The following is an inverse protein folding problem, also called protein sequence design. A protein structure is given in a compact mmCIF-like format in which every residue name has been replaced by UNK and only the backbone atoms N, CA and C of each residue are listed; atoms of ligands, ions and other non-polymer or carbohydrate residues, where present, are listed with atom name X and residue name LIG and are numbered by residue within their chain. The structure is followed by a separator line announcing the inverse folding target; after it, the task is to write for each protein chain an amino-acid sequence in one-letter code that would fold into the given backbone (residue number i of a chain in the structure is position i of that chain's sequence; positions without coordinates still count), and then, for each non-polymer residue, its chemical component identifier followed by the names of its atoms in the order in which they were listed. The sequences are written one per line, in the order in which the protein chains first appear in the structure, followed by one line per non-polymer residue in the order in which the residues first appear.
data_IF_807804995113
#
_entry.id   IF_807804995113
#
_cell.length_a   1.000
_cell.length_b   1.000
_cell.length_c   1.000
_cell.angle_alpha   90.00
_cell.angle_beta   90.00
_cell.angle_gamma   90.00
#
_symmetry.space_group_name_H-M   'P 1'
#
loop_
_entity.id
_entity.type
_entity.pdbx_description
1 polymer ?
#
# COMPACT_ATOMS: atom_id res chain seq x y z
N UNK A 1 6.64 16.97 -6.66
CA UNK A 1 4.99 15.84 -6.88
C UNK A 1 5.55 14.89 -6.03
N UNK A 2 3.89 14.64 -5.45
CA UNK A 2 3.53 13.42 -4.76
C UNK A 2 3.68 12.03 -5.75
N UNK A 3 3.63 11.06 -4.64
CA UNK A 3 4.01 9.80 -5.77
C UNK A 3 3.28 8.41 -4.35
N UNK A 4 2.00 8.12 -4.74
CA UNK A 4 1.61 7.09 -4.41
C UNK A 4 2.01 5.47 -4.72
N UNK A 5 1.93 4.36 -3.99
CA UNK A 5 2.14 3.62 -4.47
C UNK A 5 0.77 2.73 -3.68
N UNK A 6 0.34 2.06 -4.56
CA UNK A 6 -0.68 1.25 -4.29
C UNK A 6 -0.38 0.07 -4.77
N UNK A 7 -1.09 -0.97 -4.00
CA UNK A 7 -1.44 -2.75 -4.11
C UNK A 7 -1.38 -3.38 -3.08
N UNK A 8 -1.26 -4.66 -3.36
CA UNK A 8 -1.47 -5.90 -2.23
C UNK A 8 -0.94 -5.87 -1.72
N UNK A 9 -1.09 -6.72 0.17
CA UNK A 9 0.15 -6.46 1.17
C UNK A 9 0.81 -7.60 0.65
N UNK A 10 2.16 -7.39 1.35
CA UNK A 10 3.88 -7.98 0.54
C UNK A 10 4.10 -7.79 -0.85
N UNK A 11 3.54 -6.86 -1.92
CA UNK A 11 3.77 -6.38 -3.17
C UNK A 11 4.83 -5.50 -3.00
N UNK A 12 5.81 -5.38 -1.81
CA UNK A 12 6.93 -4.08 -2.00
C UNK A 12 6.93 -2.50 -1.98
N UNK A 13 5.73 -2.01 -2.10
CA UNK A 13 5.53 -0.94 -1.83
C UNK A 13 6.43 -0.30 -0.70
N UNK A 14 6.34 -0.45 0.65
CA UNK A 14 7.48 0.45 1.24
C UNK A 14 9.17 -0.19 0.97
N UNK A 15 9.20 -1.14 0.82
CA UNK A 15 10.55 -1.40 0.51
C UNK A 15 11.24 -0.61 -0.64
N UNK A 16 10.15 -0.75 -1.75
CA UNK A 16 10.75 0.38 -3.49
C UNK A 16 10.67 1.71 -3.05
N UNK A 17 9.28 2.11 -1.98
CA UNK A 17 9.29 3.34 -1.98
C UNK A 17 10.05 3.72 -1.31
N UNK A 18 10.87 3.77 0.09
CA UNK A 18 11.95 4.11 0.44
C UNK A 18 13.33 4.38 -0.71
N UNK A 19 13.53 3.40 -1.14
CA UNK A 19 14.60 3.64 -2.54
C UNK A 19 14.23 4.19 -3.22
N UNK A 20 12.91 4.43 -3.77
CA UNK A 20 12.45 5.57 -4.78
C UNK A 20 12.09 7.07 -4.64
N UNK A 21 12.51 7.55 -3.00
CA UNK A 21 12.49 8.42 -2.54
C UNK A 21 13.77 8.96 -2.82
N UNK A 22 14.55 8.24 -2.17
CA UNK A 22 16.08 8.44 -1.78
C UNK A 22 16.12 8.72 -3.57
N UNK A 23 15.97 8.24 -4.48
CA UNK A 23 16.37 8.50 -5.90
C UNK A 23 16.17 9.70 -6.28
N UNK A 24 14.57 9.81 -5.33
CA UNK A 24 14.02 11.51 -6.37
C UNK A 24 14.70 12.62 -5.64
N UNK A 25 15.36 12.07 -3.98
CA UNK A 25 15.34 13.13 -3.32
C UNK A 25 14.04 14.09 -2.58
N UNK A 26 13.42 13.04 -2.14
CA UNK A 26 11.53 12.89 -1.60
C UNK A 26 12.14 12.57 -0.54
N UNK A 27 10.93 12.99 0.60
CA UNK A 27 10.63 12.60 1.62
C UNK A 27 9.59 11.32 1.53
N UNK A 28 9.99 10.14 2.21
CA UNK A 28 9.27 8.82 2.40
C UNK A 28 8.23 9.16 3.37
N UNK A 29 6.50 8.24 3.33
CA UNK A 29 5.99 7.69 4.40
C UNK A 29 5.07 6.61 4.18
N UNK A 30 5.63 5.68 5.15
CA UNK A 30 4.33 4.67 5.16
C UNK A 30 3.19 5.37 5.98
N UNK A 31 1.94 5.05 5.32
CA UNK A 31 0.72 5.33 5.69
C UNK A 31 0.48 4.56 6.88
N UNK A 32 0.68 3.31 7.05
CA UNK A 32 0.27 2.65 8.66
C UNK A 32 1.23 3.07 9.57
N UNK A 33 2.27 3.08 9.13
CA UNK A 33 3.33 3.73 10.39
C UNK A 33 3.29 5.51 10.66
N UNK A 34 2.79 5.75 10.00
CA UNK A 34 2.26 7.28 10.34
C UNK A 34 1.39 7.42 11.33
N UNK A 35 0.11 6.24 10.90
CA UNK A 35 -1.45 5.65 11.27
C UNK A 35 -0.66 5.79 13.26
N UNK A 36 0.17 4.53 13.06
CA UNK A 36 0.40 4.25 14.12
C UNK A 36 1.06 5.60 15.08
N UNK A 37 2.02 5.73 14.47
CA UNK A 37 3.07 7.00 15.41
C UNK A 37 1.51 8.22 15.74
N UNK A 38 1.11 8.79 14.99
CA UNK A 38 -0.15 9.66 15.76
C UNK A 38 -1.04 9.28 16.45
N UNK A 39 -1.62 7.63 16.35
CA UNK A 39 -2.61 7.13 17.46
C UNK A 39 -1.86 7.16 18.99
N UNK A 40 -0.11 6.70 18.73
CA UNK A 40 0.63 6.26 20.00
C UNK A 40 -0.26 4.47 20.15
N UNK A 41 -0.81 3.79 18.83
CA UNK A 41 -0.61 1.93 18.96
C UNK A 41 -1.00 1.68 18.14
N UNK A 42 -0.76 0.22 17.98
CA UNK A 42 -0.45 -0.59 16.85
C UNK A 42 -1.72 -0.75 15.63
N UNK A 43 -1.78 -0.69 15.15
CA UNK A 43 -2.82 -1.67 14.25
C UNK A 43 -3.35 -2.69 14.57
N UNK A 44 -2.89 -3.29 15.24
CA UNK A 44 -3.07 -4.60 15.96
C UNK A 44 -4.12 -4.23 17.03
N UNK A 45 -3.63 -2.82 17.96
CA UNK A 45 -4.67 -2.92 18.60
C UNK A 45 -5.89 -2.05 18.46
N UNK A 46 -5.82 -0.88 17.40
CA UNK A 46 -7.03 -0.44 16.60
C UNK A 46 -7.55 -1.72 16.47
N UNK A 47 -7.22 -2.61 15.52
CA UNK A 47 -8.34 -3.54 14.82
C UNK A 47 -9.15 -4.58 16.13
N UNK A 48 -8.54 -4.46 17.62
CA UNK A 48 -8.73 -5.26 18.41
C UNK A 48 -9.94 -4.57 19.14
N UNK A 49 -9.25 -3.19 19.41
CA UNK A 49 -10.21 -2.59 20.53
C UNK A 49 -11.40 -1.60 19.69
N UNK A 50 -11.23 -1.58 18.42
CA UNK A 50 -12.45 -0.45 17.83
C UNK A 50 -12.93 -0.80 16.58
N UNK A 51 -12.08 -2.21 15.94
CA UNK A 51 -12.65 -2.94 14.48
C UNK A 51 -12.09 -1.94 13.22
N UNK A 52 -12.12 -3.15 12.43
CA UNK A 52 -11.58 -1.97 10.76
C UNK A 52 -12.41 -1.59 10.53
N UNK A 53 -13.62 -1.16 10.45
CA UNK A 53 -14.48 -0.22 10.12
C UNK A 53 -13.98 0.96 11.00
N UNK A 54 -13.32 1.08 11.97
CA UNK A 54 -13.13 2.84 13.00
C UNK A 54 -11.51 2.82 12.34
N UNK A 55 -10.80 1.89 11.84
CA UNK A 55 -9.36 1.65 11.19
C UNK A 55 -9.53 2.46 9.41
N UNK A 56 -10.32 2.02 9.37
CA UNK A 56 -10.44 2.69 7.65
C UNK A 56 -10.86 4.18 7.30
N UNK A 57 -11.67 5.01 8.70
CA UNK A 57 -12.03 5.69 8.76
C UNK A 57 -10.91 6.80 9.31
N UNK A 58 -9.99 5.93 9.96
CA UNK A 58 -8.46 6.71 10.48
C UNK A 58 -7.49 6.64 9.22
N UNK A 59 -7.81 5.96 8.47
CA UNK A 59 -6.58 5.23 7.14
C UNK A 59 -6.95 6.69 6.42
N UNK A 60 -8.30 7.08 5.99
CA UNK A 60 -8.45 7.71 5.48
C UNK A 60 -8.75 9.77 5.89
N UNK A 61 -8.17 9.50 6.90
CA UNK A 61 -8.43 11.15 8.17
C UNK A 61 -6.72 11.00 7.54
N UNK A 62 -5.96 10.15 7.89
CA UNK A 62 -4.55 10.41 7.88
C UNK A 62 -3.86 10.61 6.04
N UNK A 63 -4.62 9.60 5.79
CA UNK A 63 -4.31 10.14 4.19
C UNK A 63 -4.40 11.64 3.40
N UNK A 64 -5.70 11.68 4.47
CA UNK A 64 -5.92 13.45 4.01
C UNK A 64 -5.05 14.54 4.75
N UNK A 65 -4.38 14.40 5.25
CA UNK A 65 -3.18 15.19 5.98
C UNK A 65 -2.43 15.08 5.64
N UNK A 66 -1.72 14.19 4.65
CA UNK A 66 -0.25 14.11 3.93
C UNK A 66 -0.66 14.04 2.70
N UNK A 67 -1.88 14.29 2.58
CA UNK A 67 -1.85 14.10 0.30
C UNK A 67 -1.38 14.81 -0.79
N UNK A 68 -1.85 16.59 0.15
CA UNK A 68 -1.01 17.93 -0.45
C UNK A 68 0.33 17.94 -0.28
N UNK A 69 0.84 16.73 0.47
CA UNK A 69 2.73 17.28 0.93
C UNK A 69 3.67 16.88 -0.31
N UNK A 70 3.61 18.17 -0.85
CA UNK A 70 5.20 17.81 -1.98
C UNK A 70 6.03 17.25 -1.63
N UNK A 71 6.73 16.29 -2.96
CA UNK A 71 7.88 15.96 -2.78
C UNK A 71 7.99 14.72 -2.20
N UNK A 72 7.01 14.00 -1.95
CA UNK A 72 6.74 12.81 -0.77
C UNK A 72 6.54 11.14 -1.80
N UNK A 73 7.31 10.67 -1.69
CA UNK A 73 6.66 8.72 -1.87
C UNK A 73 5.84 8.23 -0.45
N UNK A 74 5.09 7.87 -0.95
CA UNK A 74 3.82 7.48 -0.19
C UNK A 74 3.35 6.18 -0.27
N UNK A 75 3.81 5.05 0.83
CA UNK A 75 3.67 4.26 0.82
C UNK A 75 1.82 3.12 1.23
N UNK A 76 0.51 2.81 0.55
CA UNK A 76 -0.47 3.06 1.29
C UNK A 76 -0.78 1.50 1.88
N UNK A 77 -1.64 1.48 2.51
CA UNK A 77 -1.61 -0.14 3.06
C UNK A 77 -2.65 -0.78 1.89
N UNK A 78 -2.81 -2.30 2.05
CA UNK A 78 -3.66 -3.02 0.64
C UNK A 78 -4.76 -2.66 0.44
N UNK A 79 -5.47 -1.76 1.79
CA UNK A 79 -6.86 -1.12 1.52
C UNK A 79 -7.06 -0.37 1.48
N UNK A 80 -5.98 0.76 1.67
CA UNK A 80 -6.32 2.01 0.94
C UNK A 80 -7.40 2.61 0.05
N UNK A 81 -6.60 2.39 -1.09
CA UNK A 81 -7.46 2.50 -2.16
C UNK A 81 -8.71 2.20 -2.49
N UNK A 82 -8.96 1.18 -1.35
CA UNK A 82 -10.75 0.31 -1.73
C UNK A 82 -11.71 0.61 -1.00
N UNK A 83 -11.19 2.02 -0.21
CA UNK A 83 -12.26 2.57 0.77
C UNK A 83 -12.72 4.21 0.52
N UNK A 84 -13.58 4.71 0.32
CA UNK A 84 -14.36 5.49 0.96
C UNK A 84 -13.87 5.87 -1.17
N UNK A 85 -13.29 7.33 -1.28
CA UNK A 85 -12.60 8.22 -2.11
C UNK A 85 -11.46 7.90 -1.91
N UNK A 86 -10.58 7.75 -1.66
CA UNK A 86 -9.13 7.39 -1.68
C UNK A 86 -8.36 7.40 -2.56
N UNK A 87 -8.67 6.52 -4.02
CA UNK A 87 -8.31 6.41 -4.85
C UNK A 87 -7.68 7.79 -5.66
N UNK A 88 -9.81 7.79 -6.02
CA UNK A 88 -10.11 9.05 -6.73
C UNK A 88 -9.25 10.45 -5.99
N UNK A 89 -8.81 10.51 -4.99
CA UNK A 89 -8.28 11.81 -4.17
C UNK A 89 -6.42 11.36 -4.19
N UNK A 90 -6.31 10.12 -4.32
CA UNK A 90 -4.82 10.08 -4.33
C UNK A 90 -4.77 10.21 -5.93
N UNK A 91 -5.40 10.18 -7.14
CA UNK A 91 -5.13 10.75 -8.36
C UNK A 91 -5.33 11.78 -8.82
N UNK A 92 -6.24 12.49 -7.91
CA UNK A 92 -6.47 14.07 -8.17
C UNK A 92 -4.57 14.43 -7.72
N UNK A 93 -3.89 14.06 -6.25
CA UNK A 93 -3.13 15.26 -5.72
C UNK A 93 -1.91 14.30 -6.10
N UNK A 94 -1.50 13.33 -7.21
CA UNK A 94 -0.09 12.96 -7.22
C UNK A 94 -0.22 12.03 -8.53
N UNK A 95 1.19 11.59 -8.61
CA UNK A 95 0.94 9.71 -9.50
C UNK A 95 0.56 8.90 -8.72
N UNK A 96 -0.34 7.98 -9.15
CA UNK A 96 -0.79 7.36 -8.63
C UNK A 96 0.33 6.05 -9.32
N UNK A 97 0.94 4.83 -8.57
CA UNK A 97 1.59 3.82 -9.47
C UNK A 97 1.15 2.18 -8.82
N UNK A 98 0.30 1.76 -9.46
CA UNK A 98 0.63 0.13 -8.81
C UNK A 98 1.26 -0.86 -9.45
N UNK A 99 1.64 -1.18 -7.93
CA UNK A 99 2.69 -2.36 -8.21
C UNK A 99 2.11 -3.85 -8.02
N UNK A 100 1.89 -4.52 -9.54
CA UNK A 100 0.65 -5.41 -9.58
C UNK A 100 1.74 -6.64 -9.55
N UNK A 101 1.13 -7.76 -8.74
CA UNK A 101 2.11 -8.99 -8.14
C UNK A 101 1.07 -9.85 -8.43
N UNK A 102 1.19 -11.22 -8.94
CA UNK A 102 0.44 -12.56 -8.94
C UNK A 102 0.27 -13.17 -7.64
N UNK A 103 -0.62 -13.61 -7.16
CA UNK A 103 -0.95 -14.04 -5.95
C UNK A 103 0.13 -14.88 -5.17
N UNK A 104 0.46 -16.05 -6.24
CA UNK A 104 1.58 -16.91 -6.21
C UNK A 104 2.52 -16.27 -5.52
N UNK A 105 3.29 -15.14 -6.18
CA UNK A 105 4.78 -14.53 -5.57
C UNK A 105 3.92 -13.51 -4.87
N UNK A 106 2.95 -13.07 -3.87
CA UNK A 106 2.81 -12.99 -2.69
C UNK A 106 2.58 -13.50 -1.26
N UNK A 107 2.31 -15.07 -1.56
CA UNK A 107 1.83 -15.97 -0.69
C UNK A 107 3.29 -16.06 0.13
N UNK A 108 4.65 -16.01 -0.48
CA UNK A 108 5.86 -16.54 0.14
C UNK A 108 6.32 -15.62 0.92
N UNK A 109 5.74 -14.13 0.08
CA UNK A 109 6.44 -13.11 1.20
C UNK A 109 5.67 -12.26 2.02
N UNK A 110 4.33 -13.03 2.15
CA UNK A 110 3.63 -13.16 3.31
C UNK A 110 3.82 -13.81 4.41
N UNK A 111 3.88 -15.30 4.65
CA UNK A 111 4.36 -15.75 4.90
C UNK A 111 5.73 -15.66 5.73
N UNK A 112 6.88 -15.25 5.08
CA UNK A 112 8.07 -14.84 5.45
C UNK A 112 8.34 -13.41 6.39
N UNK A 113 7.06 -12.81 6.34
CA UNK A 113 6.88 -11.36 6.94
C UNK A 113 6.65 -11.30 8.72
N UNK A 114 7.59 -10.83 9.17
CA UNK A 114 7.42 -10.74 10.67
C UNK A 114 6.33 -9.35 10.88
N UNK A 115 6.20 -8.58 9.79
CA UNK A 115 4.76 -7.70 10.02
C UNK A 115 3.14 -8.11 10.46
N UNK A 116 3.12 -8.15 11.62
CA UNK A 116 1.43 -8.55 11.84
C UNK A 116 0.46 -7.50 10.64
N UNK A 117 -0.02 -8.63 10.71
CA UNK A 117 -1.48 -8.31 9.29
C UNK A 117 -2.69 -8.79 9.47
N UNK A 118 -3.61 -8.17 10.44
CA UNK A 118 -5.04 -8.42 11.39
C UNK A 118 -5.76 -9.18 9.84
N UNK A 119 -6.09 -8.98 9.04
CA UNK A 119 -6.78 -9.79 7.88
C UNK A 119 -6.34 -10.83 7.56
N UNK A 120 -5.40 -11.38 7.95
CA UNK A 120 -4.74 -13.08 7.21
C UNK A 120 -3.83 -13.25 8.63
N UNK A 121 -4.01 -12.83 10.02
CA UNK A 121 -3.71 -13.55 11.14
C UNK A 121 -3.77 -15.08 11.36
N UNK A 122 -3.30 -15.68 11.24
CA UNK A 122 -3.17 -17.04 11.86
C UNK A 122 -3.33 -18.21 10.03
N UNK A 123 -3.93 -17.39 9.32
CA UNK A 123 -4.19 -18.37 7.94
C UNK A 123 -2.73 -18.72 7.58
N UNK A 124 -2.70 -19.93 7.07
CA UNK A 124 -1.34 -20.57 6.65
C UNK A 124 -2.39 -21.43 5.16
N UNK A 125 -1.27 -21.90 4.39
CA UNK A 125 -1.62 -23.00 3.24
C UNK A 125 -2.73 -22.71 2.30
N UNK A 126 -3.83 -23.63 2.16
CA UNK A 126 -4.54 -23.39 1.09
C UNK A 126 -5.12 -21.97 1.51
N UNK A 127 -5.99 -21.78 2.98
CA UNK A 127 -6.54 -20.75 3.35
C UNK A 127 -6.19 -19.59 3.46
N UNK A 128 -4.29 -19.32 3.10
CA UNK A 128 -4.12 -17.99 3.20
C UNK A 128 -4.02 -17.82 1.14
N UNK A 129 -3.59 -18.90 0.39
CA UNK A 129 -3.62 -19.04 -0.55
C UNK A 129 -4.71 -18.15 -1.36
N UNK A 130 -6.79 -19.39 -1.16
CA UNK A 130 -7.93 -18.82 -1.27
C UNK A 130 -7.97 -17.58 -0.91
N UNK A 131 -7.92 -16.86 0.08
CA UNK A 131 -8.05 -15.37 1.10
C UNK A 131 -7.38 -14.71 -0.20
N UNK A 132 -6.22 -14.68 -0.29
CA UNK A 132 -4.98 -13.92 -1.17
C UNK A 132 -5.95 -13.53 -3.17
N UNK A 133 -6.20 -14.69 -3.31
CA UNK A 133 -6.73 -14.84 -4.74
C UNK A 133 -8.36 -14.03 -4.82
N UNK A 134 -9.25 -14.14 -3.54
CA UNK A 134 -10.48 -13.78 -3.68
C UNK A 134 -10.30 -11.97 -3.22
N UNK A 135 -9.26 -11.90 -2.01
CA UNK A 135 -9.75 -10.40 -1.67
C UNK A 135 -8.69 -9.48 -3.08
N UNK A 136 -7.42 -10.05 -3.79
CA UNK A 136 -6.82 -9.70 -4.89
C UNK A 136 -8.17 -9.05 -5.59
N UNK A 137 -8.95 -9.89 -5.99
CA UNK A 137 -9.81 -10.16 -7.14
C UNK A 137 -11.18 -8.99 -6.83
N UNK A 138 -11.28 -8.78 -5.39
CA UNK A 138 -12.07 -7.70 -5.28
C UNK A 138 -11.57 -6.57 -5.03
N UNK A 139 -9.96 -5.82 -5.07
CA UNK A 139 -9.33 -5.28 -4.74
C UNK A 139 -8.51 -4.88 -6.06
N UNK A 140 -8.56 -5.89 -7.21
CA UNK A 140 -7.35 -4.93 -8.62
C UNK A 140 -8.14 -3.84 -9.00
N UNK A 141 -9.75 -4.14 -8.72
CA UNK A 141 -10.38 -2.97 -9.78
C UNK A 141 -10.15 -1.79 -9.29
N UNK A 142 -9.93 -1.79 -7.94
CA UNK A 142 -9.67 -0.37 -7.28
C UNK A 142 -8.16 -0.01 -7.89
N UNK A 143 -7.10 -0.76 -7.58
CA UNK A 143 -5.52 -0.66 -8.26
C UNK A 143 -5.45 -0.30 -9.20
N UNK A 144 -5.92 -0.71 -10.29
CA UNK A 144 -6.06 -0.75 -11.55
C UNK A 144 -6.74 0.80 -11.88
N UNK A 145 -7.33 1.66 -11.21
CA UNK A 145 -7.56 3.16 -11.54
C UNK A 145 -6.33 3.93 -10.76
N UNK A 146 -4.68 3.22 -10.91
CA UNK A 146 -4.14 3.98 -10.48
C UNK A 146 -3.36 4.53 -12.17
N UNK A 147 -2.73 5.43 -11.90
CA UNK A 147 -2.04 6.07 -13.66
C UNK A 147 -1.12 5.38 -14.11
N UNK A 148 -0.19 4.54 -13.22
CA UNK A 148 0.76 3.57 -13.84
C UNK A 148 0.25 2.66 -13.31
N UNK A 149 0.56 0.92 -14.22
CA UNK A 149 0.46 -0.19 -13.30
C UNK A 149 1.87 -1.02 -13.63
N UNK A 150 2.59 -1.23 -12.63
CA UNK A 150 3.75 -1.91 -13.20
C UNK A 150 3.87 -3.34 -12.21
N UNK A 151 4.66 -3.99 -13.38
CA UNK A 151 4.54 -5.23 -12.55
C UNK A 151 5.80 -5.20 -11.65
N UNK A 152 5.35 -6.03 -10.24
CA UNK A 152 6.29 -6.23 -9.34
C UNK A 152 7.61 -7.02 -9.32
N UNK A 153 7.23 -8.43 -10.03
CA UNK A 153 8.59 -9.59 -10.05
C UNK A 153 9.87 -9.05 -11.19
N UNK A 154 10.24 -8.89 -9.95
CA UNK A 154 12.28 -8.37 -10.31
C UNK A 154 11.95 -6.81 -10.52
N UNK A 155 11.15 -6.18 -10.03
CA UNK A 155 10.99 -4.60 -9.54
C UNK A 155 12.26 -4.38 -8.88
N UNK A 156 12.83 -3.38 -9.40
CA UNK A 156 14.02 -2.94 -8.84
C UNK A 156 13.76 -1.33 -9.19
N UNK A 157 14.14 -0.68 -7.34
CA UNK A 157 13.79 0.88 -7.45
C UNK A 157 14.58 2.03 -9.12
N UNK A 158 15.45 1.27 -9.65
CA UNK A 158 15.48 2.00 -11.11
C UNK A 158 14.71 2.00 -11.95
N UNK A 159 14.47 1.03 -11.90
CA UNK A 159 12.99 0.98 -12.97
C UNK A 159 11.87 1.17 -12.51
N UNK A 160 11.86 1.01 -11.19
CA UNK A 160 10.41 1.95 -10.92
C UNK A 160 10.69 3.61 -10.91
N UNK A 161 11.75 3.79 -10.75
CA UNK A 161 12.60 4.93 -10.87
C UNK A 161 11.61 6.05 -12.28
N UNK A 162 13.08 5.21 -13.14
CA UNK A 162 12.41 5.13 -14.52
C UNK A 162 11.41 5.01 -15.30
N UNK A 163 10.53 4.23 -14.60
CA UNK A 163 9.20 4.59 -14.99
C UNK A 163 8.09 5.05 -14.18
N UNK A 164 8.51 5.85 -13.16
CA UNK A 164 7.99 7.02 -12.95
C UNK A 164 7.87 8.50 -13.58
N UNK A 165 8.90 8.58 -14.15
CA UNK A 165 9.55 9.75 -14.99
C UNK A 165 9.25 9.77 -16.45
N UNK A 166 8.78 8.54 -17.17
CA UNK A 166 8.06 8.64 -18.38
C UNK A 166 6.63 8.67 -18.52
N UNK A 167 6.88 9.69 -19.60
CA UNK A 167 5.54 10.29 -19.98
C UNK A 167 4.33 9.42 -20.17
#
# INVERSE_FOLDING_TARGET
MTIFLVGYMGSGKSTLGKKLAYNLKHDFIDLDSYIQEQEGRTIKEIFEDDGEDYFRKLERVYLHRIIDTENVVVSTGGGTPCHFDNMEQMNEYGLTVYINMHPKALIPRLQLSEEFRPLIAGMEGEVLLDYVYKTLREREGFYHKAHKVVTGYNLSAKKLHEFCLED
#
